data_IF_131892196228
#
_entry.id   IF_131892196228
#
_cell.length_a   1.000
_cell.length_b   1.000
_cell.length_c   1.000
_cell.angle_alpha   90.00
_cell.angle_beta   90.00
_cell.angle_gamma   90.00
#
_symmetry.space_group_name_H-M   'P 1'
#
loop_
_entity.id
_entity.type
_entity.pdbx_description
1 polymer ?
#
# COMPACT_ATOMS: atom_id res chain seq x y z
N UNK A 1 -63.51 -24.46 -41.37
CA UNK A 1 -62.79 -24.56 -40.31
C UNK A 1 -61.19 -23.91 -40.27
N UNK A 2 -61.17 -22.75 -40.43
CA UNK A 2 -59.90 -22.07 -40.66
C UNK A 2 -59.74 -21.40 -39.77
N UNK A 3 -59.29 -22.19 -38.16
CA UNK A 3 -58.59 -21.68 -37.37
C UNK A 3 -57.36 -22.27 -36.66
N UNK A 4 -56.86 -22.80 -37.80
CA UNK A 4 -54.89 -23.43 -37.60
C UNK A 4 -53.77 -22.51 -38.23
N UNK A 5 -54.17 -21.29 -38.20
CA UNK A 5 -53.44 -20.41 -38.88
C UNK A 5 -52.53 -19.29 -38.34
N UNK A 6 -53.49 -18.93 -36.54
CA UNK A 6 -52.89 -18.16 -36.29
C UNK A 6 -52.48 -18.38 -34.67
N UNK A 7 -51.66 -19.32 -34.77
CA UNK A 7 -51.07 -19.48 -33.83
C UNK A 7 -50.01 -20.55 -33.92
N UNK A 8 -49.30 -19.94 -35.51
CA UNK A 8 -47.98 -20.81 -35.94
C UNK A 8 -47.30 -19.39 -36.36
N UNK A 9 -47.34 -18.23 -35.71
CA UNK A 9 -46.88 -17.28 -35.39
C UNK A 9 -45.17 -17.83 -35.09
N UNK A 10 -44.14 -18.78 -35.76
CA UNK A 10 -43.22 -19.40 -36.04
C UNK A 10 -42.36 -18.11 -36.41
N UNK A 11 -42.66 -17.03 -35.84
CA UNK A 11 -41.61 -15.89 -35.51
C UNK A 11 -40.27 -16.28 -34.86
N UNK A 12 -39.29 -17.29 -35.48
CA UNK A 12 -38.34 -18.02 -35.23
C UNK A 12 -37.79 -16.89 -35.59
N UNK A 13 -37.12 -16.11 -34.77
CA UNK A 13 -36.15 -14.50 -34.23
C UNK A 13 -35.26 -15.13 -35.51
N UNK A 14 -35.47 -14.44 -36.71
CA UNK A 14 -34.74 -14.59 -37.80
C UNK A 14 -32.81 -15.34 -37.61
N UNK A 15 -32.25 -16.18 -38.16
CA UNK A 15 -31.23 -16.65 -37.75
C UNK A 15 -29.81 -15.80 -37.77
N UNK A 16 -29.91 -14.71 -37.77
CA UNK A 16 -29.23 -13.31 -38.31
C UNK A 16 -29.31 -12.78 -36.78
N UNK A 17 -30.23 -12.65 -36.62
CA UNK A 17 -30.71 -11.92 -35.03
C UNK A 17 -30.22 -12.76 -34.00
N UNK A 18 -30.46 -13.80 -34.17
CA UNK A 18 -30.36 -14.64 -32.85
C UNK A 18 -28.94 -14.74 -32.51
N UNK A 19 -28.55 -14.87 -33.94
CA UNK A 19 -26.43 -14.72 -33.44
C UNK A 19 -26.15 -13.66 -33.40
N UNK A 20 -26.42 -12.48 -33.59
CA UNK A 20 -26.38 -10.90 -33.63
C UNK A 20 -26.43 -10.48 -31.82
N UNK A 21 -27.42 -10.98 -31.73
CA UNK A 21 -27.88 -11.32 -29.95
C UNK A 21 -26.88 -12.08 -29.26
N UNK A 22 -26.51 -13.12 -29.46
CA UNK A 22 -25.76 -14.21 -28.87
C UNK A 22 -24.14 -13.89 -28.84
N UNK A 23 -23.72 -12.92 -29.82
CA UNK A 23 -22.89 -12.27 -30.02
C UNK A 23 -22.67 -11.43 -29.11
N UNK A 24 -23.62 -10.10 -28.70
CA UNK A 24 -23.65 -8.80 -28.36
C UNK A 24 -23.53 -9.65 -26.84
N UNK A 25 -24.32 -10.07 -25.81
CA UNK A 25 -24.31 -10.46 -24.60
C UNK A 25 -22.61 -11.17 -24.29
N UNK A 26 -22.62 -12.47 -25.62
CA UNK A 26 -20.99 -12.70 -24.61
C UNK A 26 -19.96 -11.64 -25.11
N UNK A 27 -19.91 -10.68 -25.79
CA UNK A 27 -18.88 -9.55 -26.12
C UNK A 27 -19.45 -9.13 -24.77
N UNK A 28 -20.29 -8.17 -24.21
CA UNK A 28 -20.66 -7.79 -23.29
C UNK A 28 -19.81 -8.11 -21.88
N UNK A 29 -20.21 -9.62 -21.79
CA UNK A 29 -20.23 -10.43 -20.35
C UNK A 29 -18.59 -10.79 -20.49
N UNK A 30 -17.58 -11.10 -21.71
CA UNK A 30 -16.38 -10.69 -21.97
C UNK A 30 -15.81 -9.44 -21.74
N UNK A 31 -16.07 -8.38 -21.91
CA UNK A 31 -15.54 -6.93 -21.60
C UNK A 31 -15.85 -6.61 -20.02
N UNK A 32 -16.91 -7.14 -19.36
CA UNK A 32 -17.21 -6.30 -18.03
C UNK A 32 -16.11 -7.75 -16.75
N UNK A 33 -16.48 -8.85 -17.67
CA UNK A 33 -15.26 -9.51 -16.65
C UNK A 33 -14.18 -9.48 -16.74
N UNK A 34 -13.22 -9.02 -17.66
CA UNK A 34 -12.60 -8.42 -18.75
C UNK A 34 -11.85 -7.58 -17.72
N UNK A 35 -12.94 -6.43 -17.45
CA UNK A 35 -12.69 -5.29 -16.63
C UNK A 35 -12.47 -5.31 -15.30
N UNK A 36 -13.36 -6.36 -14.83
CA UNK A 36 -13.13 -6.76 -13.15
C UNK A 36 -11.83 -7.66 -13.11
N UNK A 37 -11.43 -8.82 -13.72
CA UNK A 37 -10.11 -9.30 -13.18
C UNK A 37 -8.74 -8.53 -13.96
N UNK A 38 -8.89 -7.26 -14.80
CA UNK A 38 -7.94 -6.36 -14.75
C UNK A 38 -7.96 -5.18 -13.45
N UNK A 39 -8.87 -5.15 -12.68
CA UNK A 39 -9.51 -4.33 -11.65
C UNK A 39 -8.65 -5.42 -10.13
N UNK A 40 -8.92 -6.12 -10.06
CA UNK A 40 -8.26 -7.10 -9.14
C UNK A 40 -6.78 -7.51 -9.45
N UNK A 41 -6.47 -6.78 -11.00
CA UNK A 41 -4.44 -7.07 -10.89
C UNK A 41 -4.02 -5.45 -10.62
N UNK A 42 -5.52 -4.80 -9.93
CA UNK A 42 -4.28 -3.43 -9.18
C UNK A 42 -3.05 -4.05 -8.56
N UNK A 43 -1.97 -3.21 -8.85
CA UNK A 43 -0.53 -3.68 -8.27
C UNK A 43 -0.24 -4.07 -7.04
N UNK A 44 -0.32 -5.82 -6.77
CA UNK A 44 0.02 -6.65 -5.74
C UNK A 44 0.77 -6.28 -5.21
N UNK A 45 1.56 -4.57 -4.37
CA UNK A 45 2.74 -4.43 -3.74
C UNK A 45 1.99 -4.65 -2.51
N UNK A 46 3.60 -5.40 -1.75
CA UNK A 46 3.36 -6.12 -0.96
C UNK A 46 4.20 -4.98 0.06
N UNK A 47 4.20 -5.13 1.56
CA UNK A 47 5.31 -4.44 2.40
C UNK A 47 6.41 -5.34 2.25
N UNK A 48 7.72 -4.86 2.13
CA UNK A 48 9.03 -5.43 2.40
C UNK A 48 9.11 -6.19 3.72
N UNK A 49 9.68 -7.54 3.95
CA UNK A 49 9.52 -8.60 5.05
C UNK A 49 10.71 -7.51 5.78
N UNK A 50 11.40 -6.89 6.34
CA UNK A 50 12.34 -6.31 7.19
C UNK A 50 12.48 -6.24 8.30
N UNK A 51 13.71 -7.44 8.96
CA UNK A 51 13.51 -7.05 10.87
C UNK A 51 14.14 -5.15 11.52
N UNK A 52 13.72 -4.81 11.72
CA UNK A 52 13.50 -3.42 12.06
C UNK A 52 14.50 -3.48 13.33
N UNK A 53 15.63 -2.54 13.99
CA UNK A 53 15.80 -2.23 15.08
C UNK A 53 15.97 -1.44 15.52
N UNK A 54 15.42 -0.85 16.67
CA UNK A 54 15.28 0.18 17.37
C UNK A 54 16.57 0.42 18.22
N UNK A 55 16.84 2.36 18.40
CA UNK A 55 17.85 2.60 19.08
C UNK A 55 17.44 4.24 19.93
N UNK A 56 17.56 4.26 21.40
CA UNK A 56 17.94 5.64 21.53
C UNK A 56 18.66 5.88 21.92
N UNK A 57 18.86 7.38 21.45
CA UNK A 57 20.06 7.96 21.69
C UNK A 57 20.11 9.07 21.85
N UNK A 58 20.55 9.05 23.19
CA UNK A 58 20.37 10.39 24.33
C UNK A 58 21.56 11.10 24.73
N UNK A 59 22.75 12.18 23.79
CA UNK A 59 23.27 12.89 24.26
C UNK A 59 22.91 13.74 25.27
N UNK A 60 23.28 14.19 26.59
CA UNK A 60 23.55 15.07 26.99
C UNK A 60 24.84 16.38 27.20
N UNK A 61 25.00 17.50 26.46
CA UNK A 61 26.22 18.00 26.76
C UNK A 61 25.98 19.26 27.06
N UNK A 62 26.60 20.39 27.78
CA UNK A 62 26.70 21.82 28.25
C UNK A 62 25.37 22.04 28.71
N UNK A 63 23.87 21.33 29.08
CA UNK A 63 22.75 21.88 29.89
C UNK A 63 21.84 21.89 28.78
N UNK A 64 22.26 21.01 27.35
CA UNK A 64 21.55 20.66 26.50
C UNK A 64 21.25 19.20 26.25
N UNK A 65 20.10 18.56 26.18
CA UNK A 65 19.83 16.93 26.18
C UNK A 65 19.21 16.96 24.72
N UNK A 66 19.97 16.11 23.26
CA UNK A 66 19.62 15.56 22.11
C UNK A 66 18.89 14.15 22.29
N UNK A 67 18.21 14.66 22.01
CA UNK A 67 17.62 12.82 21.49
C UNK A 67 17.12 12.57 19.94
N UNK A 68 17.98 11.50 19.71
CA UNK A 68 17.41 10.60 18.68
C UNK A 68 16.90 9.29 18.49
N UNK A 69 16.13 9.32 17.81
CA UNK A 69 15.46 7.36 17.62
C UNK A 69 15.84 6.94 16.25
N UNK A 70 16.83 6.15 16.67
CA UNK A 70 17.49 5.45 15.26
C UNK A 70 16.79 4.21 15.17
N UNK A 71 16.42 3.80 13.49
CA UNK A 71 15.80 3.26 12.95
C UNK A 71 17.45 2.56 12.50
N UNK A 72 17.24 1.04 12.20
CA UNK A 72 18.08 0.24 11.65
C UNK A 72 17.42 -0.94 10.87
N UNK A 73 18.40 -1.34 9.34
CA UNK A 73 17.93 -2.41 8.52
C UNK A 73 18.92 -3.86 8.96
N UNK A 74 17.98 -4.70 10.06
CA UNK A 74 18.34 -6.08 10.69
C UNK A 74 18.89 -6.68 9.84
N UNK A 75 17.75 -6.87 8.69
CA UNK A 75 17.96 -8.16 7.63
C UNK A 75 16.64 -8.00 7.00
N UNK A 76 16.53 -9.16 6.36
CA UNK A 76 15.44 -9.25 5.43
C UNK A 76 15.33 -8.74 3.99
N UNK A 77 14.41 -8.51 3.34
CA UNK A 77 13.92 -7.81 1.82
C UNK A 77 15.11 -6.87 1.96
N UNK A 78 15.34 -6.32 0.72
CA UNK A 78 15.90 -4.38 0.49
C UNK A 78 14.69 -3.31 -0.23
N UNK A 79 14.66 -2.77 0.64
CA UNK A 79 13.97 -1.83 0.66
C UNK A 79 13.90 -0.82 -0.64
N UNK A 80 13.66 -1.01 -2.02
CA UNK A 80 13.77 -0.31 -3.37
C UNK A 80 12.89 0.89 -3.26
N UNK A 81 11.92 1.26 -2.23
CA UNK A 81 11.04 2.48 -1.85
C UNK A 81 11.01 3.09 -0.66
N UNK A 82 12.35 3.55 -0.27
CA UNK A 82 11.83 4.25 1.31
C UNK A 82 10.80 5.08 1.49
N UNK A 83 10.65 5.85 0.56
CA UNK A 83 9.60 6.72 0.70
C UNK A 83 8.37 6.48 1.16
N UNK A 84 7.82 4.78 0.62
CA UNK A 84 6.61 4.54 0.91
C UNK A 84 6.56 3.95 2.59
N UNK A 85 8.19 4.04 3.16
CA UNK A 85 7.99 3.97 4.76
C UNK A 85 7.77 5.45 5.24
N UNK A 86 6.89 5.45 6.17
CA UNK A 86 6.70 6.64 6.48
C UNK A 86 6.53 6.22 8.83
N UNK A 87 7.95 7.30 9.13
CA UNK A 87 7.49 7.39 10.80
C UNK A 87 6.32 7.96 11.12
N UNK A 88 5.68 7.55 11.97
CA UNK A 88 4.34 8.52 12.55
C UNK A 88 4.04 8.40 13.82
N UNK A 89 3.96 8.95 14.59
CA UNK A 89 2.96 8.93 16.20
C UNK A 89 1.74 9.44 16.29
N UNK A 90 1.35 9.56 16.93
CA UNK A 90 -0.59 9.42 17.70
C UNK A 90 -0.19 11.09 18.01
N UNK A 91 0.96 11.75 18.20
CA UNK A 91 0.86 13.01 18.36
C UNK A 91 2.10 13.97 17.09
N UNK A 92 2.08 13.65 15.74
CA UNK A 92 2.73 14.55 15.09
C UNK A 92 4.29 14.76 15.34
N UNK A 93 4.70 14.05 16.28
CA UNK A 93 6.23 14.34 16.43
C UNK A 93 7.09 14.24 15.28
N UNK A 94 7.14 13.09 14.68
CA UNK A 94 8.01 13.07 13.70
C UNK A 94 7.65 13.55 12.48
N UNK A 95 6.23 14.63 12.42
CA UNK A 95 6.03 15.49 10.96
C UNK A 95 6.53 14.47 9.81
N UNK A 96 5.48 12.88 9.94
CA UNK A 96 5.80 12.12 8.86
C UNK A 96 6.86 11.96 7.94
N UNK A 97 7.88 11.74 8.60
CA UNK A 97 9.21 11.89 7.93
C UNK A 97 9.27 10.43 7.04
N UNK A 98 9.77 10.49 6.21
CA UNK A 98 10.36 9.05 5.20
C UNK A 98 11.35 8.64 5.42
N UNK A 99 11.42 7.18 5.25
CA UNK A 99 12.89 6.35 5.62
C UNK A 99 13.62 6.74 4.43
N UNK A 100 13.93 7.52 3.31
CA UNK A 100 14.61 8.34 2.38
C UNK A 100 15.36 9.35 2.98
N UNK A 101 14.31 10.42 3.67
CA UNK A 101 14.73 11.57 4.54
C UNK A 101 15.72 11.23 5.78
N UNK A 102 15.32 10.09 6.26
CA UNK A 102 16.13 9.97 7.41
C UNK A 102 17.62 9.31 7.41
N UNK A 103 17.83 8.36 6.08
CA UNK A 103 19.03 7.85 5.63
C UNK A 103 19.76 8.02 4.58
N UNK A 104 19.16 9.52 3.91
CA UNK A 104 19.12 10.16 2.67
C UNK A 104 19.68 9.04 1.40
N UNK A 105 19.13 7.69 1.43
CA UNK A 105 19.42 6.62 0.55
C UNK A 105 18.12 6.25 -0.30
N UNK A 106 18.69 5.88 -1.90
CA UNK A 106 17.25 5.66 -2.43
C UNK A 106 16.87 4.51 -2.38
N UNK A 107 17.55 3.52 -1.85
CA UNK A 107 17.47 1.95 -1.20
C UNK A 107 17.84 1.62 -0.04
N UNK A 108 17.17 0.93 0.99
CA UNK A 108 17.93 0.59 2.27
C UNK A 108 17.93 -1.33 2.30
N UNK A 109 19.02 -1.76 2.49
CA UNK A 109 19.48 -2.80 2.72
C UNK A 109 20.24 -3.22 3.95
N UNK A 110 20.53 -4.01 4.47
CA UNK A 110 20.93 -4.57 5.74
C UNK A 110 22.27 -4.01 6.03
N UNK A 111 21.88 -3.67 7.49
CA UNK A 111 23.00 -2.23 7.82
C UNK A 111 22.64 -0.96 7.89
N UNK A 112 21.83 -0.35 7.23
CA UNK A 112 21.39 1.05 7.30
C UNK A 112 20.77 1.26 8.38
N UNK A 113 21.16 2.64 8.35
CA UNK A 113 20.37 2.93 9.18
C UNK A 113 20.23 4.67 9.22
N UNK A 114 19.21 5.12 9.93
CA UNK A 114 18.67 6.33 9.61
C UNK A 114 18.59 7.12 11.24
N UNK A 115 18.15 7.79 11.52
CA UNK A 115 17.65 8.85 12.39
C UNK A 115 16.69 9.92 12.44
N UNK A 116 16.18 9.92 13.36
CA UNK A 116 14.74 10.97 13.47
C UNK A 116 14.93 11.26 14.52
N UNK A 117 14.72 12.95 14.99
CA UNK A 117 14.48 13.38 16.29
C UNK A 117 12.79 14.08 16.33
N UNK A 118 12.20 13.66 17.43
CA UNK A 118 10.61 14.05 17.93
C UNK A 118 10.84 14.90 18.66
N UNK A 119 9.91 16.19 18.45
CA UNK A 119 9.43 17.39 18.52
C UNK A 119 10.21 17.23 20.74
N UNK A 120 10.84 18.22 21.58
CA UNK A 120 11.17 18.37 22.27
C UNK A 120 10.67 18.19 23.92
N UNK A 121 10.92 17.06 24.37
CA UNK A 121 10.11 17.23 25.37
C UNK A 121 9.35 15.66 25.41
N UNK A 122 9.09 15.11 24.04
CA UNK A 122 8.13 14.67 23.62
C UNK A 122 8.26 12.68 23.97
N UNK A 123 7.24 12.31 24.18
CA UNK A 123 7.21 10.83 24.85
C UNK A 123 6.29 9.70 23.90
N UNK A 124 6.06 8.76 23.84
CA UNK A 124 4.84 8.24 22.84
C UNK A 124 5.49 7.12 22.13
N UNK A 125 4.82 6.06 21.30
CA UNK A 125 4.76 5.36 20.35
C UNK A 125 5.10 5.53 19.02
N UNK A 126 6.65 5.29 18.67
CA UNK A 126 6.78 5.57 17.16
C UNK A 126 6.15 4.27 16.35
N UNK A 127 5.56 4.72 15.39
CA UNK A 127 4.98 3.15 14.02
C UNK A 127 5.69 3.69 13.30
N UNK A 128 6.51 2.76 12.33
CA UNK A 128 6.31 2.52 10.86
C UNK A 128 5.93 1.69 10.70
N UNK A 129 5.22 2.98 9.11
CA UNK A 129 4.33 2.34 8.16
C UNK A 129 4.78 2.56 7.16
N UNK A 130 4.31 1.52 6.75
CA UNK A 130 4.37 1.26 5.31
C UNK A 130 3.05 1.52 4.68
N UNK A 131 3.23 2.15 2.91
CA UNK A 131 1.95 2.60 1.97
C UNK A 131 2.22 2.13 0.90
N UNK A 132 1.06 1.49 0.00
CA UNK A 132 1.38 1.27 -1.22
C UNK A 132 1.30 2.43 -2.16
N UNK A 133 2.15 2.62 -2.70
CA UNK A 133 2.60 3.89 -4.22
C UNK A 133 0.97 4.96 -4.99
N UNK A 134 -0.02 3.45 -4.60
CA UNK A 134 -1.79 4.37 -5.05
C UNK A 134 -2.20 4.55 -3.75
N UNK A 135 -1.66 3.96 -2.65
CA UNK A 135 -2.11 4.46 -0.83
C UNK A 135 -3.26 3.43 -0.77
N UNK A 136 -3.92 2.12 -1.53
CA UNK A 136 -4.87 1.63 -1.52
C UNK A 136 -4.41 0.26 -0.09
N UNK A 137 -2.86 0.41 0.10
CA UNK A 137 -3.52 -0.87 1.04
C UNK A 137 -1.95 0.24 2.16
N UNK A 138 -2.04 -0.34 3.20
CA UNK A 138 -0.98 0.28 4.48
C UNK A 138 -0.69 -0.91 5.63
N UNK A 139 -0.08 -1.12 6.03
CA UNK A 139 0.89 -1.88 7.13
C UNK A 139 1.74 -1.10 8.20
N UNK A 140 1.44 -0.94 9.24
CA UNK A 140 2.34 -1.21 10.48
C UNK A 140 3.59 -2.31 10.22
N UNK A 141 4.80 -1.55 10.47
CA UNK A 141 5.81 -2.38 10.36
C UNK A 141 6.44 -3.06 11.42
N UNK A 142 6.64 -2.28 12.63
CA UNK A 142 7.31 -2.35 13.85
C UNK A 142 6.33 -0.83 14.38
N UNK A 143 6.92 -0.74 15.58
CA UNK A 143 6.66 0.12 16.94
C UNK A 143 7.16 0.12 17.89
N UNK A 144 7.89 1.26 18.26
CA UNK A 144 8.76 1.87 19.45
C UNK A 144 8.35 2.58 20.44
N UNK A 145 8.27 2.31 21.71
CA UNK A 145 8.02 3.12 22.52
C UNK A 145 9.43 4.20 22.81
N UNK A 146 8.90 5.49 22.80
CA UNK A 146 10.18 6.48 23.08
C UNK A 146 9.97 7.07 24.37
N UNK A 147 11.00 8.26 24.34
CA UNK A 147 10.70 8.96 25.51
C UNK A 147 11.80 10.42 25.72
N UNK A 148 11.73 11.30 25.23
CA UNK A 148 12.89 12.84 24.91
C UNK A 148 12.57 13.50 26.33
#
# INVERSE_FOLDING_TARGET
MKLKQLFTDDDAVSPVIGVILMVAITVILAAVIGAFVLDIGGSQESAPQVQWEWSDNTTASGGSTDYSLQIAHGGGDTVNSPSQITITDSNGNFNDKTLDTMGGGSTWTAGDAGAVTPGSGASGTASLVWESSDGSQSTELTSHEYNY
#
